data_IF_750562827236
#
_entry.id   IF_750562827236
#
_cell.length_a   1.000
_cell.length_b   1.000
_cell.length_c   1.000
_cell.angle_alpha   90.00
_cell.angle_beta   90.00
_cell.angle_gamma   90.00
#
_symmetry.space_group_name_H-M   'P 1'
#
loop_
_entity.id
_entity.type
_entity.pdbx_description
1 polymer ?
#
# COMPACT_ATOMS: atom_id res chain seq x y z
N UNK A 1 -14.46 10.47 0.10
CA UNK A 1 -16.17 10.81 0.05
C UNK A 1 -16.97 9.69 -0.58
N UNK A 2 -17.31 9.26 -1.54
CA UNK A 2 -16.90 8.02 -2.22
C UNK A 2 -16.63 6.81 -2.16
N UNK A 3 -15.24 6.77 -2.24
CA UNK A 3 -14.79 5.62 -2.04
C UNK A 3 -14.79 4.57 -0.45
N UNK A 4 -15.01 5.85 1.31
CA UNK A 4 -16.02 5.58 1.79
C UNK A 4 -17.01 5.31 2.34
N UNK A 5 -17.63 6.21 1.18
CA UNK A 5 -19.24 5.23 1.19
C UNK A 5 -19.38 4.23 0.53
N UNK A 6 -18.53 3.42 -0.25
CA UNK A 6 -18.63 2.21 -0.85
C UNK A 6 -18.70 0.65 0.25
N UNK A 7 -19.04 0.07 -0.38
CA UNK A 7 -19.35 -0.94 0.37
C UNK A 7 -18.11 -1.81 0.69
N UNK A 8 -17.59 -2.07 1.79
CA UNK A 8 -16.29 -2.35 2.23
C UNK A 8 -16.05 -3.93 2.01
N UNK A 9 -14.76 -4.21 1.72
CA UNK A 9 -13.87 -5.50 1.38
C UNK A 9 -14.93 -6.37 0.03
N UNK A 10 -16.02 -5.59 -0.74
CA UNK A 10 -16.44 -6.26 -2.01
C UNK A 10 -15.56 -6.80 -2.93
N UNK A 11 -14.16 -6.09 -3.71
CA UNK A 11 -13.84 -6.16 -4.52
C UNK A 11 -11.97 -6.04 -3.62
N UNK A 12 -11.42 -7.24 -4.20
CA UNK A 12 -9.82 -7.58 -3.91
C UNK A 12 -8.73 -7.76 -4.63
N UNK A 13 -7.98 -7.01 -5.42
CA UNK A 13 -6.77 -7.44 -6.20
C UNK A 13 -5.54 -7.65 -5.69
N UNK A 14 -4.78 -8.75 -6.09
CA UNK A 14 -3.14 -7.97 -6.10
C UNK A 14 -2.70 -6.85 -6.72
N UNK A 15 -2.28 -6.00 -6.02
CA UNK A 15 -2.13 -4.67 -6.71
C UNK A 15 -0.33 -4.71 -7.50
N UNK A 16 0.11 -5.99 -7.53
CA UNK A 16 1.16 -6.76 -7.98
C UNK A 16 1.22 -7.26 -9.41
N UNK A 17 -0.10 -7.71 -9.80
CA UNK A 17 -0.31 -8.39 -10.68
C UNK A 17 0.30 -7.90 -12.27
N UNK A 18 0.82 -8.54 -12.84
CA UNK A 18 1.19 -7.92 -14.47
C UNK A 18 0.68 -7.12 -15.21
N UNK A 19 -0.62 -7.31 -15.32
CA UNK A 19 -1.55 -6.58 -16.25
C UNK A 19 -1.68 -4.88 -15.66
N UNK A 20 -1.33 -4.82 -14.47
CA UNK A 20 -1.28 -3.34 -13.70
C UNK A 20 -0.04 -2.37 -13.45
N UNK A 21 0.93 -3.53 -14.44
CA UNK A 21 2.27 -2.26 -14.60
C UNK A 21 1.66 -1.54 -16.12
N UNK A 22 1.46 -2.05 -16.56
CA UNK A 22 0.90 -1.64 -17.95
C UNK A 22 0.08 -0.17 -18.14
N UNK A 23 0.30 0.36 -18.93
CA UNK A 23 -0.75 1.98 -18.47
C UNK A 23 -1.94 1.86 -19.58
N UNK A 24 -3.04 2.41 -18.97
CA UNK A 24 -4.33 2.22 -20.15
C UNK A 24 -5.35 1.40 -19.63
N UNK A 25 -6.55 1.87 -19.32
CA UNK A 25 -7.52 0.86 -19.42
C UNK A 25 -8.07 -0.11 -18.13
N UNK A 26 -7.11 1.12 -16.83
CA UNK A 26 -7.01 0.29 -15.51
C UNK A 26 -8.32 -0.25 -14.79
N UNK A 27 -9.50 0.33 -15.52
CA UNK A 27 -10.63 -0.11 -14.77
C UNK A 27 -11.24 -1.64 -15.29
N UNK A 28 -10.83 -1.58 -16.70
CA UNK A 28 -10.99 -2.97 -17.51
C UNK A 28 -10.36 -4.27 -16.74
N UNK A 29 -9.05 -3.80 -16.45
CA UNK A 29 -7.88 -4.58 -16.29
C UNK A 29 -8.46 -5.19 -14.65
N UNK A 30 -8.84 -4.52 -13.72
CA UNK A 30 -9.59 -4.17 -12.21
C UNK A 30 -10.69 -5.42 -12.34
N UNK A 31 -11.47 -5.16 -13.36
CA UNK A 31 -12.83 -5.79 -13.40
C UNK A 31 -12.80 -7.36 -14.23
N UNK A 32 -11.75 -7.54 -14.95
CA UNK A 32 -11.18 -8.53 -15.39
C UNK A 32 -10.08 -9.43 -14.59
N UNK A 33 -9.33 -8.88 -13.46
CA UNK A 33 -8.76 -9.60 -12.55
C UNK A 33 -10.11 -10.13 -11.10
N UNK A 34 -10.75 -9.09 -11.07
CA UNK A 34 -12.06 -9.59 -10.14
C UNK A 34 -12.81 -11.26 -10.85
N UNK A 35 -13.09 -10.56 -11.95
CA UNK A 35 -14.20 -11.81 -12.51
C UNK A 35 -13.16 -13.38 -12.85
N UNK A 36 -12.10 -13.18 -12.62
CA UNK A 36 -10.91 -13.70 -13.31
C UNK A 36 -11.10 -15.05 -11.72
N UNK A 37 -11.27 -13.93 -10.52
CA UNK A 37 -11.05 -14.56 -8.95
C UNK A 37 -12.79 -14.32 -8.10
N UNK A 38 -13.49 -14.82 -9.94
CA UNK A 38 -14.71 -15.10 -9.07
C UNK A 38 -15.50 -13.57 -7.60
N UNK A 39 -14.95 -12.90 -8.06
CA UNK A 39 -15.66 -11.38 -7.30
C UNK A 39 -16.94 -10.40 -7.79
N UNK A 40 -17.82 -9.75 -6.86
CA UNK A 40 -18.39 -9.12 -7.59
C UNK A 40 -17.38 -7.87 -8.28
N UNK A 41 -17.52 -7.29 -9.45
CA UNK A 41 -17.33 -6.43 -10.45
C UNK A 41 -17.52 -5.02 -9.77
N UNK A 42 -16.29 -4.43 -9.25
CA UNK A 42 -16.61 -2.84 -8.85
C UNK A 42 -17.20 -2.23 -10.55
N UNK A 43 -18.36 -1.17 -10.01
CA UNK A 43 -18.85 -0.37 -11.02
C UNK A 43 -19.29 1.39 -10.58
N UNK A 44 -19.24 1.49 -9.72
CA UNK A 44 -18.95 3.16 -9.37
C UNK A 44 -17.14 3.71 -9.08
N UNK A 45 -17.12 5.19 -9.30
CA UNK A 45 -15.93 5.38 -9.01
C UNK A 45 -15.75 4.88 -7.82
N UNK A 46 -16.56 5.41 -6.45
CA UNK A 46 -16.27 4.77 -5.18
C UNK A 46 -15.65 3.22 -4.99
N UNK A 47 -16.69 2.63 -5.58
CA UNK A 47 -16.61 0.84 -5.43
C UNK A 47 -14.69 0.88 -6.35
N UNK A 48 -14.29 1.47 -7.21
CA UNK A 48 -13.05 1.14 -7.71
C UNK A 48 -12.01 1.76 -7.11
N UNK A 49 -12.10 2.92 -5.95
CA UNK A 49 -11.23 3.34 -5.29
C UNK A 49 -11.31 3.04 -4.36
N UNK A 50 -12.35 2.17 -3.62
CA UNK A 50 -12.20 1.39 -2.25
C UNK A 50 -11.83 0.15 -2.53
N UNK A 51 -12.01 -0.73 -3.58
CA UNK A 51 -11.26 -1.69 -4.39
C UNK A 51 -9.75 -1.35 -4.09
N UNK A 52 -9.16 -0.37 -4.42
CA UNK A 52 -7.85 -0.28 -4.80
C UNK A 52 -7.18 0.24 -3.46
N UNK A 53 -7.86 1.29 -2.62
CA UNK A 53 -7.08 1.71 -1.32
C UNK A 53 -7.30 -0.05 -0.28
N UNK A 54 -8.18 -0.73 -0.13
CA UNK A 54 -8.32 -1.77 0.90
C UNK A 54 -7.21 -2.46 -0.11
N UNK A 55 -7.02 -2.96 -1.22
CA UNK A 55 -6.18 -3.81 -1.55
C UNK A 55 -4.65 -3.37 -1.48
N UNK A 56 -4.34 -2.07 -1.42
CA UNK A 56 -3.31 -1.74 -1.45
C UNK A 56 -3.03 -1.69 0.15
N UNK A 57 -3.15 -1.20 1.05
CA UNK A 57 -3.62 -1.39 2.47
C UNK A 57 -3.37 -2.48 2.66
N UNK A 58 -4.10 -4.05 2.22
CA UNK A 58 -3.26 -5.34 2.43
C UNK A 58 -1.96 -5.35 1.80
N UNK A 59 -1.59 -4.95 0.49
CA UNK A 59 -0.14 -5.01 0.01
C UNK A 59 0.80 -5.18 1.19
N UNK A 60 0.33 -3.28 2.15
CA UNK A 60 1.51 -2.91 3.09
C UNK A 60 1.68 -3.76 3.56
N UNK A 61 0.43 -4.58 4.34
CA UNK A 61 0.73 -5.63 5.32
C UNK A 61 1.58 -6.57 4.99
N UNK A 62 1.22 -7.60 4.29
CA UNK A 62 1.98 -8.68 3.30
C UNK A 62 3.37 -8.69 3.21
N UNK A 63 3.67 -7.00 2.87
CA UNK A 63 5.21 -6.89 2.89
C UNK A 63 5.95 -6.42 3.83
N UNK A 64 5.26 -5.82 4.91
CA UNK A 64 5.27 -5.58 6.18
C UNK A 64 5.70 -6.96 7.07
N UNK A 65 4.74 -8.11 6.68
CA UNK A 65 5.06 -9.13 7.07
C UNK A 65 6.23 -10.05 6.82
N UNK A 66 6.58 -9.59 5.35
CA UNK A 66 7.89 -10.45 5.00
C UNK A 66 9.03 -9.63 5.26
N UNK A 67 8.98 -8.56 5.45
CA UNK A 67 10.05 -7.65 6.41
C UNK A 67 10.57 -7.77 7.43
N UNK A 68 9.27 -8.51 8.34
CA UNK A 68 9.29 -8.92 9.65
C UNK A 68 10.21 -10.05 9.65
N UNK A 69 10.16 -10.87 9.32
CA UNK A 69 10.88 -12.63 8.78
C UNK A 69 12.06 -12.00 8.89
N UNK A 70 12.63 -11.09 7.55
CA UNK A 70 13.76 -10.83 7.23
C UNK A 70 14.48 -10.33 8.30
N UNK A 71 13.91 -9.46 8.77
CA UNK A 71 14.53 -9.12 10.43
C UNK A 71 14.06 -9.41 11.62
N UNK A 72 13.81 -10.73 11.34
CA UNK A 72 13.42 -11.22 13.01
C UNK A 72 12.63 -10.85 14.21
N UNK A 73 12.11 -9.76 13.86
CA UNK A 73 11.02 -8.94 14.67
C UNK A 73 10.05 -7.95 13.67
N UNK A 74 8.98 -7.88 14.66
CA UNK A 74 7.52 -7.33 13.96
C UNK A 74 8.15 -5.90 13.80
N UNK A 75 7.37 -5.48 13.01
CA UNK A 75 7.88 -3.49 12.46
C UNK A 75 6.00 -2.91 12.91
N UNK A 76 6.64 -1.90 13.79
CA UNK A 76 5.96 -1.18 15.02
C UNK A 76 5.10 0.07 13.95
N UNK A 77 5.96 0.16 13.56
CA UNK A 77 5.35 1.73 12.65
C UNK A 77 5.78 1.32 11.15
N UNK A 78 4.72 2.23 10.67
CA UNK A 78 5.20 2.45 8.88
C UNK A 78 4.81 3.86 8.48
N UNK A 79 5.96 4.36 8.15
CA UNK A 79 5.98 6.02 7.73
C UNK A 79 5.69 6.04 6.37
N UNK A 80 4.87 6.55 5.90
CA UNK A 80 3.83 7.36 4.60
C UNK A 80 4.21 8.39 4.33
N UNK A 81 5.29 8.66 3.13
CA UNK A 81 5.72 10.35 3.48
C UNK A 81 5.50 10.75 1.49
N UNK A 82 5.96 11.62 0.77
CA UNK A 82 5.15 12.41 -0.47
C UNK A 82 3.77 12.23 -0.50
N UNK A 83 3.53 12.32 -1.90
CA UNK A 83 2.07 12.83 -2.24
C UNK A 83 1.43 11.51 -1.90
N UNK A 84 1.36 10.51 -1.18
CA UNK A 84 0.66 9.34 -0.68
C UNK A 84 0.12 9.69 0.81
N UNK A 85 1.05 10.73 1.77
CA UNK A 85 0.62 11.01 2.72
C UNK A 85 -0.91 11.72 2.52
N UNK A 86 -0.81 12.27 1.66
CA UNK A 86 -2.43 13.41 2.04
C UNK A 86 -3.93 12.47 1.60
N UNK A 87 -3.20 11.12 1.71
CA UNK A 87 -4.83 9.86 1.45
C UNK A 87 -5.40 9.80 2.69
N UNK A 88 -5.91 10.49 3.52
CA UNK A 88 -6.00 9.87 4.86
C UNK A 88 -6.77 8.88 4.77
N UNK A 89 -7.70 8.17 3.80
CA UNK A 89 -8.43 7.38 3.93
C UNK A 89 -7.50 5.98 3.92
N UNK A 90 -6.74 5.95 2.54
CA UNK A 90 -5.89 4.75 2.33
C UNK A 90 -4.48 4.58 3.97
N UNK A 91 -4.32 5.92 4.36
CA UNK A 91 -2.92 5.86 5.47
C UNK A 91 -4.34 5.36 7.05
N UNK A 92 -5.54 5.56 7.23
CA UNK A 92 -6.30 4.95 8.00
C UNK A 92 -6.43 3.33 7.59
N UNK A 93 -6.62 2.71 5.98
CA UNK A 93 -6.75 1.37 6.06
C UNK A 93 -5.39 0.80 5.79
N UNK A 94 -4.37 1.28 5.58
CA UNK A 94 -3.31 1.00 6.00
C UNK A 94 -2.69 0.42 7.60
N UNK A 95 -2.85 1.65 8.71
CA UNK A 95 -2.83 1.28 10.05
C UNK A 95 -3.77 -0.30 10.02
N UNK A 96 -5.06 -0.15 9.77
CA UNK A 96 -5.99 -0.90 10.29
C UNK A 96 -5.91 -2.39 9.51
N UNK A 97 -5.05 -2.50 8.62
CA UNK A 97 -4.58 -3.63 7.15
C UNK A 97 -3.40 -4.26 8.03
N UNK A 98 -2.62 -3.75 8.65
CA UNK A 98 -1.14 -3.72 9.07
C UNK A 98 -1.30 -3.73 10.50
N UNK A 99 -2.21 -3.79 11.22
CA UNK A 99 -2.22 -3.82 13.03
C UNK A 99 -1.04 -2.87 13.36
N UNK A 100 -0.38 -2.19 12.44
CA UNK A 100 0.47 -1.25 12.97
C UNK A 100 0.51 0.10 13.01
N UNK A 101 1.01 1.08 13.29
CA UNK A 101 0.69 2.77 13.78
C UNK A 101 1.39 2.86 12.79
N UNK A 102 0.66 3.92 11.64
CA UNK A 102 0.92 4.86 10.45
C UNK A 102 1.26 5.76 10.84
N UNK A 103 2.52 6.85 10.49
CA UNK A 103 3.12 7.81 10.45
C UNK A 103 3.17 8.45 9.12
N UNK A 104 2.04 9.79 9.25
CA UNK A 104 2.73 10.27 7.78
C UNK A 104 3.62 11.40 7.70
N UNK A 105 4.51 11.85 7.20
CA UNK A 105 5.66 12.55 6.81
C UNK A 105 4.85 13.66 5.82
N UNK A 106 5.88 14.59 5.67
CA UNK A 106 6.29 15.55 4.71
C UNK A 106 5.52 15.18 3.48
N UNK A 107 4.96 16.20 2.41
CA UNK A 107 4.74 15.42 1.32
C UNK A 107 5.89 15.64 0.15
N UNK A 108 6.44 16.70 0.56
CA UNK A 108 7.79 17.12 -0.44
C UNK A 108 8.89 16.32 0.47
N UNK A 109 9.00 15.50 0.96
CA UNK A 109 9.92 15.03 1.88
C UNK A 109 11.52 14.92 0.79
N UNK A 110 11.26 14.41 -0.28
CA UNK A 110 12.90 14.24 -0.94
C UNK A 110 13.45 15.73 -1.25
N UNK A 111 12.09 16.79 -1.39
CA UNK A 111 12.84 18.09 -1.85
C UNK A 111 13.27 18.62 -0.77
N UNK A 112 12.85 18.20 0.47
CA UNK A 112 12.92 18.99 1.92
C UNK A 112 14.21 17.90 2.45
N UNK A 113 14.34 16.82 2.18
CA UNK A 113 15.45 15.77 2.62
C UNK A 113 16.87 16.10 1.68
N UNK A 114 17.03 16.84 0.60
CA UNK A 114 17.99 17.25 -0.05
C UNK A 114 17.87 18.66 0.43
N UNK A 115 17.35 19.73 0.47
CA UNK A 115 17.76 20.69 1.19
C UNK A 115 18.87 20.54 2.51
N UNK A 116 17.98 20.07 3.65
CA UNK A 116 18.36 19.94 4.61
C UNK A 116 19.80 19.20 4.89
N UNK A 117 19.82 17.96 3.94
CA UNK A 117 21.58 17.68 3.31
C UNK A 117 22.10 18.33 3.26
N UNK A 118 21.98 19.35 2.20
CA UNK A 118 23.44 20.48 1.79
C UNK A 118 23.66 21.36 2.95
N UNK A 119 22.32 21.92 3.89
CA UNK A 119 22.57 22.50 4.81
C UNK A 119 23.52 21.87 5.75
N UNK A 120 23.15 21.11 5.90
CA UNK A 120 24.45 19.87 7.11
C UNK A 120 25.60 20.15 6.39
N UNK A 121 25.43 19.55 5.43
CA UNK A 121 26.96 19.74 4.43
C UNK A 121 27.57 20.79 4.86
N UNK A 122 26.67 22.45 4.35
CA UNK A 122 27.45 23.46 4.36
C UNK A 122 28.13 23.86 6.06
N UNK A 123 27.53 23.43 7.17
CA UNK A 123 27.56 22.91 8.63
C UNK A 123 26.33 23.76 9.23
N UNK A 124 25.12 24.43 8.41
CA UNK A 124 24.15 25.29 9.47
C UNK A 124 23.61 24.42 10.16
N UNK A 125 23.83 22.92 9.63
CA UNK A 125 23.16 21.85 10.59
C UNK A 125 24.52 21.03 11.19
N UNK A 126 24.07 20.80 12.00
CA UNK A 126 24.92 19.96 13.10
C UNK A 126 25.19 18.20 12.96
N UNK A 127 23.92 17.49 12.37
CA UNK A 127 23.98 16.45 12.12
C UNK A 127 22.23 16.16 11.99
N UNK A 128 22.21 14.68 12.16
CA UNK A 128 21.02 14.03 11.18
C UNK A 128 19.30 14.05 12.49
N UNK A 129 20.26 14.55 13.32
CA UNK A 129 18.95 14.72 14.78
C UNK A 129 18.31 15.93 14.83
N UNK A 130 19.26 16.88 14.36
CA UNK A 130 18.92 18.43 13.96
C UNK A 130 17.53 18.62 12.78
N UNK A 131 18.21 17.87 11.61
CA UNK A 131 18.08 17.83 10.50
C UNK A 131 16.41 16.87 10.85
N UNK A 132 16.34 15.76 11.66
CA UNK A 132 15.00 15.55 11.68
C UNK A 132 14.13 16.26 13.01
N UNK A 133 14.69 17.28 13.64
CA UNK A 133 13.74 17.93 14.20
C UNK A 133 13.28 18.97 13.84
N UNK A 134 14.07 19.66 12.55
CA UNK A 134 13.70 21.19 11.53
C UNK A 134 12.38 20.32 11.10
N UNK A 135 12.26 18.66 10.21
CA UNK A 135 11.23 18.43 9.69
C UNK A 135 9.84 18.17 10.31
N UNK A 136 9.97 17.74 12.29
CA UNK A 136 8.71 17.39 12.79
C UNK A 136 8.45 18.95 13.61
N UNK A 137 9.14 20.30 13.24
CA UNK A 137 8.49 21.59 13.57
C UNK A 137 7.98 22.31 12.24
N UNK A 138 8.37 21.95 11.36
CA UNK A 138 7.91 22.26 9.98
C UNK A 138 6.82 21.73 9.40
N UNK A 139 6.64 20.34 9.72
CA UNK A 139 5.62 19.73 8.75
C UNK A 139 4.19 19.10 9.86
N UNK A 140 3.14 19.41 9.85
CA UNK A 140 2.16 18.61 10.75
C UNK A 140 2.40 16.74 9.96
N UNK A 141 2.53 16.54 11.07
CA UNK A 141 2.64 14.69 11.42
C UNK A 141 1.28 14.07 11.33
N UNK A 142 0.75 13.75 10.78
CA UNK A 142 -0.65 13.00 11.89
C UNK A 142 -0.23 11.50 11.67
N UNK A 143 -1.04 10.53 13.08
CA UNK A 143 -0.43 9.54 13.29
C UNK A 143 -1.50 8.59 13.26
N UNK A 144 -1.74 7.38 12.61
CA UNK A 144 -2.97 6.88 12.72
C UNK A 144 -3.02 5.21 13.56
N UNK A 145 -3.44 4.97 14.63
CA UNK A 145 -3.40 4.01 15.50
C UNK A 145 -4.66 2.58 14.98
N UNK A 146 -4.23 1.10 14.47
CA UNK A 146 -4.50 0.42 14.09
C UNK A 146 -6.15 0.73 14.74
N UNK A 147 -6.53 -0.17 13.66
CA UNK A 147 -8.30 -0.52 14.44
C UNK A 147 -8.50 -1.94 13.63
N UNK A 148 -7.74 -2.82 13.75
CA UNK A 148 -7.93 -4.35 12.75
C UNK A 148 -8.87 -4.98 13.38
N UNK A 149 -9.59 -5.17 12.25
CA UNK A 149 -11.24 -6.15 12.67
C UNK A 149 -11.04 -7.15 11.53
N UNK A 150 -12.10 -8.78 12.32
CA UNK A 150 -12.33 -9.66 11.50
C UNK A 150 -12.24 -9.52 10.07
N UNK A 151 -12.79 -8.13 9.21
CA UNK A 151 -13.24 -8.21 8.04
C UNK A 151 -12.05 -7.58 7.37
N UNK A 152 -11.06 -7.18 8.21
CA UNK A 152 -9.57 -7.11 7.67
C UNK A 152 -8.73 -8.76 7.12
N UNK A 153 -8.85 -9.16 8.31
CA UNK A 153 -8.44 -10.51 8.10
C UNK A 153 -8.77 -11.89 7.29
N UNK A 154 -10.55 -11.64 7.23
CA UNK A 154 -11.30 -12.04 5.78
C UNK A 154 -10.70 -11.79 4.89
N UNK A 155 -10.26 -10.38 4.45
CA UNK A 155 -9.67 -9.98 3.23
C UNK A 155 -8.42 -10.34 3.25
N UNK A 156 -7.65 -10.06 3.98
CA UNK A 156 -6.13 -10.80 3.91
C UNK A 156 -6.04 -12.05 3.51
N UNK A 157 -6.82 -12.95 4.53
CA UNK A 157 -6.92 -14.20 3.29
C UNK A 157 -7.17 -14.66 2.20
N UNK A 158 -8.28 -13.88 1.49
CA UNK A 158 -8.21 -13.83 0.38
C UNK A 158 -7.73 -13.26 -0.57
N UNK A 159 -6.48 -12.21 0.11
CA UNK A 159 -5.90 -11.67 -0.90
C UNK A 159 -4.62 -12.63 -0.96
N UNK A 160 -4.22 -13.35 -0.63
CA UNK A 160 -3.37 -14.32 -0.19
C UNK A 160 -3.50 -15.60 -0.83
N UNK A 161 -4.95 -16.08 -0.97
CA UNK A 161 -5.02 -16.98 -1.91
C UNK A 161 -5.19 -16.24 -3.18
N UNK A 162 -5.74 -15.29 -3.76
CA UNK A 162 -5.97 -14.71 -4.79
C UNK A 162 -4.28 -14.63 -6.02
N UNK A 163 -3.20 -14.24 -4.74
CA UNK A 163 -1.95 -14.16 -5.02
C UNK A 163 -1.89 -15.46 -5.48
N UNK A 164 -1.28 -16.72 -5.38
CA UNK A 164 -1.51 -17.79 -5.21
C UNK A 164 -2.01 -18.53 -6.74
N UNK A 165 -3.35 -18.18 -6.90
CA UNK A 165 -4.20 -18.79 -8.27
C UNK A 165 -3.75 -18.22 -8.94
N UNK A 166 -3.20 -16.60 -9.23
CA UNK A 166 -3.15 -16.30 -10.62
C UNK A 166 -1.51 -16.06 -10.87
N UNK A 167 -0.52 -16.21 -9.99
CA UNK A 167 0.56 -17.19 -9.93
C UNK A 167 0.73 -18.34 -11.07
N UNK A 168 -0.02 -19.36 -10.78
CA UNK A 168 -0.30 -20.57 -11.57
C UNK A 168 -0.52 -20.26 -12.56
N UNK A 169 -1.52 -19.18 -13.45
CA UNK A 169 -2.02 -19.61 -14.39
C UNK A 169 -1.09 -18.27 -15.58
N UNK A 170 0.12 -18.00 -14.88
CA UNK A 170 0.89 -17.23 -15.59
C UNK A 170 2.23 -18.20 -16.02
N UNK A 171 2.53 -19.18 -15.58
CA UNK A 171 3.47 -20.58 -15.79
C UNK A 171 3.15 -20.53 -17.66
N UNK A 172 3.54 -20.36 -18.89
CA UNK A 172 3.37 -20.97 -20.13
C UNK A 172 3.94 -22.42 -19.75
N UNK A 173 2.95 -23.46 -19.92
CA UNK A 173 3.27 -24.83 -20.31
C UNK A 173 4.70 -24.77 -21.27
N UNK A 174 5.77 -25.17 -20.66
CA UNK A 174 6.65 -25.40 -21.98
C UNK A 174 6.18 -26.75 -22.24
N UNK A 175 5.79 -26.71 -23.34
CA UNK A 175 5.68 -28.37 -24.08
C UNK A 175 7.45 -28.37 -24.29
N UNK A 176 8.16 -29.33 -23.70
CA UNK A 176 8.86 -30.18 -23.99
C UNK A 176 8.62 -31.26 -25.50
N UNK A 177 8.55 -30.68 -26.29
CA UNK A 177 8.74 -31.26 -27.95
C UNK A 177 10.28 -32.43 -27.67
N UNK A 178 10.45 -33.40 -27.19
CA UNK A 178 11.58 -34.13 -27.44
C UNK A 178 11.23 -34.84 -28.95
N UNK A 179 12.30 -34.09 -30.00
CA UNK A 179 12.42 -35.01 -31.31
C UNK A 179 13.86 -35.34 -30.83
#
# INVERSE_FOLDING_TARGET
REAEAAEPFRSIIDTDHPPFFSGGHMRQKIRQFCAATNQPLPDTVGSFARCVYESLALKYRYTLERLSEIKGHAIESLNIVGGGSRNRLLNRFAADAAGCRVITGPVESAAIGNLLVQAMALGDISGIDELRDIVRRCEAVECYEPNTTAEWEAAYGRLLGYMETVSYTHLPAHETTLH
#
